data_IF_824432459616
#
_entry.id   IF_824432459616
#
_cell.length_a   1.000
_cell.length_b   1.000
_cell.length_c   1.000
_cell.angle_alpha   90.00
_cell.angle_beta   90.00
_cell.angle_gamma   90.00
#
_symmetry.space_group_name_H-M   'P 1'
#
loop_
_entity.id
_entity.type
_entity.pdbx_description
1 polymer ?
#
# COMPACT_ATOMS: atom_id res chain seq x y z
N UNK A 1 27.48 -9.69 -16.65
CA UNK A 1 26.07 -9.65 -15.83
C UNK A 1 25.48 -9.17 -16.62
N UNK A 2 24.57 -10.58 -15.86
CA UNK A 2 22.82 -10.93 -17.14
C UNK A 2 22.68 -9.45 -16.36
N UNK A 3 21.90 -9.06 -17.38
CA UNK A 3 20.75 -7.95 -16.90
C UNK A 3 19.76 -8.29 -16.36
N UNK A 4 19.58 -8.19 -15.33
CA UNK A 4 18.09 -8.06 -14.36
C UNK A 4 16.85 -7.29 -14.62
N UNK A 5 15.76 -8.62 -15.47
CA UNK A 5 15.08 -8.57 -15.89
C UNK A 5 13.74 -8.45 -15.03
N UNK A 6 13.98 -7.44 -14.69
CA UNK A 6 13.09 -6.33 -13.69
C UNK A 6 12.48 -4.69 -13.41
N UNK A 7 11.15 -4.76 -13.53
CA UNK A 7 11.08 -3.28 -13.75
C UNK A 7 10.17 -2.89 -11.85
N UNK A 8 10.35 -1.76 -11.70
CA UNK A 8 9.50 -1.60 -10.99
C UNK A 8 8.79 -0.27 -11.16
N UNK A 9 7.29 -0.04 -11.01
CA UNK A 9 6.23 0.99 -11.48
C UNK A 9 5.75 1.19 -10.54
N UNK A 10 5.58 2.66 -9.83
CA UNK A 10 4.91 3.50 -9.07
C UNK A 10 5.20 5.19 -8.85
N UNK A 11 4.87 5.36 -7.86
CA UNK A 11 5.05 6.89 -8.01
C UNK A 11 6.07 7.70 -7.35
N UNK A 12 6.60 9.03 -7.05
CA UNK A 12 7.52 9.30 -6.21
C UNK A 12 7.47 8.86 -4.57
N UNK A 13 7.24 7.89 -4.30
CA UNK A 13 7.38 7.79 -2.88
C UNK A 13 8.04 6.18 -1.83
N UNK A 14 8.19 6.32 -0.72
CA UNK A 14 8.81 5.73 0.18
C UNK A 14 8.79 4.56 -0.26
N UNK A 15 7.18 3.76 -1.16
CA UNK A 15 6.34 2.44 -1.35
C UNK A 15 7.14 2.05 -2.43
N UNK A 16 7.62 2.97 -3.15
CA UNK A 16 8.33 2.59 -4.62
C UNK A 16 10.21 2.16 -4.25
N UNK A 17 10.72 3.38 -3.46
CA UNK A 17 12.00 3.22 -2.36
C UNK A 17 11.90 1.78 -2.19
N UNK A 18 10.95 1.38 -1.18
CA UNK A 18 11.19 -0.17 -0.10
C UNK A 18 11.30 -0.97 -1.14
N UNK A 19 10.60 -1.03 -2.35
CA UNK A 19 10.96 -2.34 -2.94
C UNK A 19 12.11 -2.37 -4.14
N UNK A 20 12.90 -0.65 -4.67
CA UNK A 20 14.44 -0.82 -5.09
C UNK A 20 15.04 -1.39 -3.94
N UNK A 21 14.96 -0.87 -2.98
CA UNK A 21 15.94 -1.46 -2.14
C UNK A 21 16.07 -2.89 -1.32
N UNK A 22 14.77 -3.56 -0.98
CA UNK A 22 14.48 -4.65 -1.28
C UNK A 22 14.92 -5.62 -2.01
N UNK A 23 14.71 -5.60 -3.13
CA UNK A 23 15.67 -5.74 -4.87
C UNK A 23 17.20 -5.52 -4.61
N UNK A 24 17.48 -4.47 -4.09
CA UNK A 24 18.97 -4.30 -4.15
C UNK A 24 19.96 -5.11 -2.79
N UNK A 25 19.79 -5.57 -1.88
CA UNK A 25 19.66 -6.10 -0.97
C UNK A 25 19.95 -7.09 -1.00
N UNK A 26 19.64 -7.81 -2.46
CA UNK A 26 19.61 -9.38 -3.11
C UNK A 26 20.82 -8.81 -4.15
N UNK A 27 21.25 -7.41 -4.56
CA UNK A 27 22.01 -7.57 -6.01
C UNK A 27 21.37 -6.90 -6.80
N UNK A 28 19.92 -6.92 -7.35
CA UNK A 28 19.05 -6.78 -8.51
C UNK A 28 19.21 -5.30 -8.39
N UNK A 29 19.17 -4.57 -8.99
CA UNK A 29 19.35 -3.42 -10.00
C UNK A 29 17.82 -3.29 -11.11
N UNK A 30 16.56 -2.88 -10.62
CA UNK A 30 15.40 -2.56 -11.57
C UNK A 30 15.59 -1.61 -12.40
N UNK A 31 15.19 -1.61 -13.65
CA UNK A 31 14.15 -0.81 -14.56
C UNK A 31 13.35 -0.15 -13.55
N UNK A 32 13.19 1.41 -13.21
CA UNK A 32 12.07 2.06 -12.50
C UNK A 32 11.16 2.96 -13.71
N UNK A 33 9.80 2.80 -13.43
CA UNK A 33 9.10 3.87 -14.28
C UNK A 33 8.38 4.29 -13.29
N UNK A 34 8.39 5.68 -12.69
CA UNK A 34 7.85 6.22 -11.97
C UNK A 34 6.77 7.76 -12.47
N UNK A 35 5.79 7.15 -11.83
CA UNK A 35 4.15 8.31 -12.65
C UNK A 35 4.27 9.34 -11.86
N UNK A 36 5.09 10.82 -12.69
CA UNK A 36 5.18 11.92 -11.72
C UNK A 36 5.62 12.69 -12.78
N UNK A 37 5.05 13.93 -12.33
CA UNK A 37 5.75 15.68 -13.31
C UNK A 37 6.96 16.03 -12.68
N UNK A 38 7.45 15.04 -11.65
CA UNK A 38 8.69 15.99 -11.20
C UNK A 38 9.91 14.72 -11.81
N UNK A 39 10.57 16.14 -12.70
CA UNK A 39 11.65 15.77 -13.39
C UNK A 39 13.07 14.98 -12.98
N UNK A 40 12.92 15.44 -10.98
CA UNK A 40 13.85 15.10 -10.60
C UNK A 40 13.30 13.96 -9.09
N UNK A 41 12.97 12.79 -9.52
CA UNK A 41 12.05 12.63 -8.11
C UNK A 41 13.31 12.11 -6.96
N UNK A 42 13.21 12.23 -5.52
CA UNK A 42 14.33 11.97 -5.18
C UNK A 42 14.55 10.40 -4.64
N UNK A 43 13.62 9.63 -5.04
CA UNK A 43 13.72 7.83 -5.11
C UNK A 43 14.67 7.88 -6.13
N UNK A 44 14.76 8.76 -7.39
CA UNK A 44 15.79 8.14 -8.40
C UNK A 44 17.20 8.39 -7.86
N UNK A 45 17.62 8.88 -6.36
CA UNK A 45 18.93 9.17 -6.02
C UNK A 45 19.50 7.94 -5.72
N UNK A 46 18.73 7.01 -5.60
CA UNK A 46 18.90 5.61 -4.77
C UNK A 46 20.26 4.72 -5.68
N UNK A 47 20.91 4.20 -5.16
CA UNK A 47 21.78 3.60 -5.94
C UNK A 47 21.93 2.15 -6.67
N UNK A 48 20.45 1.57 -5.89
CA UNK A 48 20.26 0.70 -6.51
C UNK A 48 19.66 0.47 -7.71
N UNK A 49 19.22 1.59 -8.24
CA UNK A 49 18.22 1.84 -10.00
C UNK A 49 19.19 1.71 -10.71
N UNK A 50 18.86 0.62 -11.81
CA UNK A 50 20.12 0.59 -12.76
C UNK A 50 19.65 1.85 -13.78
N UNK A 51 18.45 2.05 -14.01
CA UNK A 51 17.74 3.48 -15.00
C UNK A 51 16.47 3.57 -14.52
N UNK A 52 15.84 5.01 -14.73
CA UNK A 52 14.58 5.01 -15.01
C UNK A 52 14.09 5.84 -15.82
N UNK A 53 12.94 5.95 -16.04
CA UNK A 53 11.64 6.71 -17.08
C UNK A 53 10.70 7.48 -15.92
N UNK A 54 10.94 9.06 -16.06
CA UNK A 54 9.20 9.59 -15.24
C UNK A 54 8.23 9.51 -16.81
N UNK A 55 6.99 8.60 -16.28
CA UNK A 55 5.97 9.16 -17.29
C UNK A 55 4.54 10.38 -16.16
N UNK A 56 4.19 11.11 -16.96
CA UNK A 56 3.16 11.92 -16.55
C UNK A 56 1.99 11.24 -16.01
N UNK A 57 1.41 10.05 -16.87
CA UNK A 57 0.08 9.28 -16.78
C UNK A 57 0.39 7.95 -16.46
N UNK A 58 -0.62 7.31 -15.97
CA UNK A 58 -0.78 5.79 -16.37
C UNK A 58 -0.96 5.48 -17.55
N UNK A 59 -1.46 5.78 -18.45
CA UNK A 59 -2.11 5.39 -19.80
C UNK A 59 -1.22 5.48 -21.12
N UNK A 60 0.44 6.12 -20.10
CA UNK A 60 1.68 5.89 -20.67
C UNK A 60 2.62 4.64 -20.39
N UNK A 61 1.91 3.88 -19.35
CA UNK A 61 2.93 2.39 -18.90
C UNK A 61 2.87 1.91 -19.87
N UNK A 62 1.86 1.16 -20.42
CA UNK A 62 1.90 0.04 -21.59
C UNK A 62 2.49 0.43 -22.93
N UNK A 63 2.32 1.74 -23.50
CA UNK A 63 3.32 1.61 -24.62
C UNK A 63 4.57 2.20 -24.47
N UNK A 64 5.36 1.97 -23.05
CA UNK A 64 6.32 2.58 -22.69
C UNK A 64 7.37 1.26 -22.54
N UNK A 65 5.94 0.06 -22.07
CA UNK A 65 6.63 -1.41 -21.72
C UNK A 65 6.97 -1.98 -23.40
N UNK A 66 5.84 -1.91 -23.98
CA UNK A 66 5.94 -1.99 -25.09
C UNK A 66 6.95 -1.60 -26.03
N UNK A 67 7.76 -0.13 -25.89
CA UNK A 67 8.90 0.15 -26.68
C UNK A 67 10.20 -0.52 -26.34
N UNK A 68 10.08 -0.59 -24.41
CA UNK A 68 11.06 -1.42 -24.08
C UNK A 68 11.68 -2.84 -23.95
N UNK A 69 10.70 -3.67 -24.27
CA UNK A 69 10.51 -5.07 -24.08
C UNK A 69 11.97 -5.90 -24.82
N UNK A 70 12.37 -5.47 -26.11
CA UNK A 70 13.49 -5.98 -26.68
C UNK A 70 14.30 -5.32 -26.06
N UNK A 71 15.03 -4.46 -25.44
CA UNK A 71 16.22 -4.64 -24.37
C UNK A 71 15.95 -5.49 -23.51
N UNK A 72 15.72 -6.56 -23.07
CA UNK A 72 15.63 -7.80 -22.57
C UNK A 72 15.55 -9.14 -23.06
N UNK A 73 16.78 -10.01 -22.53
CA UNK A 73 16.74 -11.10 -23.12
C UNK A 73 15.86 -11.59 -23.08
N UNK A 74 15.00 -12.02 -21.81
CA UNK A 74 13.92 -12.89 -21.37
C UNK A 74 12.89 -12.22 -20.74
N UNK A 75 11.54 -13.00 -20.59
CA UNK A 75 10.39 -12.08 -19.89
C UNK A 75 10.84 -11.22 -18.60
N UNK A 76 10.18 -10.30 -18.65
CA UNK A 76 10.41 -9.19 -17.56
C UNK A 76 9.37 -9.35 -16.21
N UNK A 77 10.35 -9.43 -15.44
CA UNK A 77 9.16 -9.74 -14.09
C UNK A 77 8.78 -7.92 -13.42
N UNK A 78 7.36 -7.55 -13.10
CA UNK A 78 6.84 -6.13 -12.96
C UNK A 78 6.40 -6.81 -11.73
N UNK A 79 7.05 -5.31 -10.86
CA UNK A 79 6.38 -4.80 -9.54
C UNK A 79 5.30 -3.57 -9.34
N UNK A 80 4.16 -3.87 -9.19
CA UNK A 80 3.32 -2.58 -8.91
C UNK A 80 3.61 -2.05 -7.68
N UNK A 81 3.80 -0.56 -7.55
CA UNK A 81 3.63 -0.02 -6.30
C UNK A 81 2.26 0.86 -6.00
N UNK A 82 1.25 1.01 -7.22
CA UNK A 82 -0.10 1.91 -7.28
C UNK A 82 -1.31 0.62 -7.56
N UNK A 83 -2.18 1.20 -7.36
CA UNK A 83 -3.33 0.84 -7.80
C UNK A 83 -3.70 0.68 -8.92
N UNK A 84 -3.42 2.21 -9.46
CA UNK A 84 -3.87 2.54 -11.27
C UNK A 84 -2.79 1.72 -11.90
N UNK A 85 -1.52 1.31 -11.39
CA UNK A 85 -1.09 0.60 -12.21
C UNK A 85 -1.27 -0.73 -12.18
N UNK A 86 -2.05 -1.32 -11.22
CA UNK A 86 -2.19 -2.79 -11.29
C UNK A 86 -3.12 -2.55 -12.13
N UNK A 87 -3.79 -1.59 -11.74
CA UNK A 87 -5.63 -1.70 -13.10
C UNK A 87 -5.19 -1.58 -14.14
N UNK A 88 -4.48 -1.09 -14.88
CA UNK A 88 -3.66 -0.90 -16.17
C UNK A 88 -3.22 -2.03 -16.58
N UNK A 89 -2.13 -2.45 -16.27
CA UNK A 89 -1.29 -3.33 -16.21
C UNK A 89 -2.91 -4.72 -16.60
N UNK A 90 -3.48 -5.20 -15.39
CA UNK A 90 -4.65 -5.89 -15.61
C UNK A 90 -5.47 -5.79 -17.01
N UNK A 91 -5.64 -4.71 -17.30
CA UNK A 91 -6.75 -4.34 -18.29
C UNK A 91 -5.74 -5.09 -19.73
N UNK A 92 -4.75 -4.58 -19.79
CA UNK A 92 -4.03 -5.03 -20.75
C UNK A 92 -2.92 -6.21 -20.99
N UNK A 93 -3.44 -7.24 -20.10
CA UNK A 93 -2.41 -8.24 -19.91
C UNK A 93 -2.48 -9.28 -21.27
N UNK A 94 -3.95 -9.27 -21.71
CA UNK A 94 -3.29 -9.86 -23.35
C UNK A 94 -2.37 -9.47 -24.14
N UNK A 95 -2.09 -8.31 -24.00
CA UNK A 95 -1.13 -7.63 -24.61
C UNK A 95 0.65 -7.81 -24.18
N UNK A 96 0.64 -7.56 -22.98
CA UNK A 96 2.05 -8.02 -22.17
C UNK A 96 2.33 -8.90 -21.63
N UNK A 97 1.47 -10.69 -22.08
CA UNK A 97 1.88 -11.27 -21.32
C UNK A 97 3.11 -12.35 -21.61
N UNK A 98 2.75 -12.09 -23.05
CA UNK A 98 4.32 -12.69 -23.61
C UNK A 98 5.58 -12.18 -23.30
N UNK A 99 5.77 -11.18 -22.88
CA UNK A 99 6.77 -10.49 -22.36
C UNK A 99 6.85 -9.80 -20.91
N UNK A 100 6.04 -10.48 -20.33
CA UNK A 100 6.07 -9.58 -18.70
C UNK A 100 5.52 -10.75 -17.90
N UNK A 101 6.14 -10.77 -16.73
CA UNK A 101 5.63 -11.46 -15.32
C UNK A 101 4.81 -10.69 -14.92
N UNK A 102 3.36 -10.35 -14.81
CA UNK A 102 2.61 -8.97 -14.35
C UNK A 102 1.72 -9.54 -13.25
N UNK A 103 2.02 -8.71 -12.55
CA UNK A 103 1.12 -8.77 -10.86
C UNK A 103 0.09 -8.74 -11.00
N UNK A 104 -0.91 -9.65 -11.85
CA UNK A 104 -2.13 -9.56 -11.86
C UNK A 104 -3.38 -10.59 -11.82
N UNK A 105 -4.38 -10.51 -11.68
CA UNK A 105 -5.43 -11.32 -12.08
C UNK A 105 -5.96 -12.13 -13.05
N UNK A 106 -7.09 -12.59 -13.00
CA UNK A 106 -8.10 -13.42 -14.09
C UNK A 106 -8.32 -12.08 -14.88
N UNK A 107 -8.27 -10.84 -15.01
CA UNK A 107 -8.85 -9.43 -15.84
C UNK A 107 -9.93 -8.72 -15.28
N UNK A 108 -9.83 -9.33 -13.60
CA UNK A 108 -11.13 -8.64 -13.37
C UNK A 108 -10.86 -7.60 -11.53
N UNK A 109 -9.14 -7.27 -11.78
CA UNK A 109 -8.70 -6.68 -10.63
C UNK A 109 -9.64 -5.44 -10.42
N UNK A 110 -10.05 -4.63 -11.53
CA UNK A 110 -10.98 -3.72 -10.77
C UNK A 110 -11.96 -3.29 -10.97
N UNK A 111 -12.95 -4.73 -11.22
CA UNK A 111 -14.13 -5.27 -10.20
C UNK A 111 -13.85 -5.53 -8.74
N UNK A 112 -12.83 -6.43 -8.63
CA UNK A 112 -12.20 -6.95 -7.19
C UNK A 112 -11.99 -5.49 -6.15
N UNK A 113 -11.33 -4.45 -7.11
CA UNK A 113 -11.36 -3.11 -6.39
C UNK A 113 -12.66 -2.46 -5.88
N UNK A 114 -13.65 -2.98 -6.31
CA UNK A 114 -14.70 -2.19 -6.31
C UNK A 114 -15.34 -2.94 -4.55
N UNK A 115 -15.91 -1.84 -3.41
CA UNK A 115 -15.69 -2.36 -2.11
C UNK A 115 -16.83 -2.75 -1.87
N UNK A 116 -17.99 -3.09 -2.68
CA UNK A 116 -19.24 -3.80 -2.17
C UNK A 116 -18.84 -5.37 -2.58
N UNK A 117 -18.40 -5.78 -3.81
CA UNK A 117 -17.69 -6.77 -4.29
C UNK A 117 -16.50 -7.29 -3.62
N UNK A 118 -16.10 -6.59 -3.22
CA UNK A 118 -14.57 -6.86 -2.39
C UNK A 118 -15.31 -7.65 -1.23
N UNK A 119 -16.10 -6.84 -0.15
CA UNK A 119 -16.72 -7.27 0.84
C UNK A 119 -17.67 -8.66 0.78
N UNK A 120 -18.25 -8.38 -1.06
CA UNK A 120 -18.97 -10.16 -0.95
C UNK A 120 -17.85 -10.80 -1.24
N UNK A 121 -16.77 -11.32 -2.05
CA UNK A 121 -16.05 -12.20 -1.94
C UNK A 121 -15.36 -12.42 -0.69
N UNK A 122 -15.47 -11.74 -0.12
CA UNK A 122 -14.36 -12.13 1.61
C UNK A 122 -15.53 -12.56 2.10
N UNK A 123 -16.52 -12.20 2.54
CA UNK A 123 -17.98 -13.36 3.48
C UNK A 123 -17.79 -14.05 2.76
N UNK A 124 -18.12 -14.41 1.73
CA UNK A 124 -17.93 -16.21 0.70
C UNK A 124 -16.62 -16.79 1.21
N UNK A 125 -15.49 -16.24 1.30
CA UNK A 125 -14.69 -16.93 2.09
C UNK A 125 -14.31 -17.42 2.94
N UNK A 126 -15.71 -16.72 4.46
CA UNK A 126 -15.69 -16.88 5.87
C UNK A 126 -14.95 -15.97 6.15
N UNK A 127 -14.09 -14.59 5.85
CA UNK A 127 -13.86 -13.60 6.12
C UNK A 127 -14.73 -12.71 6.80
N UNK A 128 -15.00 -11.95 8.07
CA UNK A 128 -15.64 -11.13 8.73
C UNK A 128 -15.39 -9.60 7.98
N UNK A 129 -16.12 -9.07 7.42
CA UNK A 129 -16.31 -7.67 7.38
C UNK A 129 -18.00 -6.80 8.10
N UNK A 130 -17.37 -5.30 7.99
CA UNK A 130 -18.39 -4.76 8.49
C UNK A 130 -19.35 -5.00 7.78
N UNK A 131 -20.83 -4.63 8.15
CA UNK A 131 -21.90 -4.95 7.39
C UNK A 131 -22.31 -3.65 6.64
N UNK A 132 -22.59 -4.26 5.46
CA UNK A 132 -22.92 -3.15 4.57
C UNK A 132 -24.27 -2.73 4.74
N UNK A 133 -24.73 -1.28 4.90
CA UNK A 133 -26.33 -1.05 5.45
C UNK A 133 -27.09 -0.27 3.67
N UNK A 134 -27.79 -0.69 3.20
CA UNK A 134 -28.73 0.37 2.06
C UNK A 134 -29.31 1.39 3.00
N UNK A 135 -29.45 2.78 2.45
CA UNK A 135 -29.71 3.78 3.03
C UNK A 135 -30.91 4.31 3.51
N UNK A 136 -32.26 3.29 3.02
CA UNK A 136 -33.41 3.36 3.38
C UNK A 136 -33.10 2.19 4.96
N UNK A 137 -32.53 1.67 5.09
CA UNK A 137 -32.90 0.41 5.96
C UNK A 137 -31.77 1.09 7.15
N UNK A 138 -31.10 2.71 7.56
CA UNK A 138 -30.27 3.22 7.76
C UNK A 138 -30.90 3.34 9.83
N UNK A 139 -30.76 3.26 10.47
CA UNK A 139 -31.41 3.57 12.08
C UNK A 139 -30.49 3.63 13.30
N UNK A 140 -30.92 4.85 13.64
CA UNK A 140 -30.02 5.32 14.76
C UNK A 140 -30.18 4.84 16.31
N UNK A 141 -31.12 3.47 16.49
CA UNK A 141 -31.57 3.17 17.16
C UNK A 141 -30.15 2.92 18.42
N UNK A 142 -30.08 2.66 19.85
CA UNK A 142 -29.03 1.82 20.86
C UNK A 142 -27.84 2.97 20.35
N UNK A 143 -27.56 4.20 19.97
CA UNK A 143 -26.12 5.06 19.98
C UNK A 143 -25.79 4.29 18.46
N UNK A 144 -25.95 3.56 17.56
CA UNK A 144 -25.44 2.68 16.35
C UNK A 144 -24.78 4.12 15.47
N UNK A 145 -23.71 3.69 14.93
CA UNK A 145 -23.17 4.75 13.77
C UNK A 145 -22.65 3.81 12.38
N UNK A 146 -23.00 4.63 11.98
CA UNK A 146 -22.46 3.85 10.96
C UNK A 146 -21.15 5.19 10.04
N UNK A 147 -20.25 4.28 8.98
CA UNK A 147 -19.22 4.83 8.44
C UNK A 147 -19.72 5.05 7.07
N UNK A 148 -19.54 5.94 5.92
CA UNK A 148 -20.05 6.57 5.17
C UNK A 148 -18.99 6.28 3.97
N UNK A 149 -18.67 5.90 2.83
CA UNK A 149 -17.34 5.82 1.82
C UNK A 149 -17.43 5.99 0.45
N UNK A 150 -16.38 6.71 -0.17
CA UNK A 150 -16.91 5.92 -2.00
C UNK A 150 -16.57 4.30 -1.98
N UNK A 151 -17.46 4.18 -2.87
CA UNK A 151 -17.22 2.39 -3.52
C UNK A 151 -16.39 2.10 -3.99
N UNK A 152 -15.31 3.13 -4.52
CA UNK A 152 -14.53 2.95 -4.86
C UNK A 152 -13.13 3.91 -4.54
N UNK A 153 -11.94 3.24 -4.36
CA UNK A 153 -10.68 3.90 -3.91
C UNK A 153 -10.23 4.77 -4.87
N UNK A 154 -10.43 4.98 -6.05
CA UNK A 154 -9.77 5.72 -7.19
C UNK A 154 -10.92 7.05 -7.52
N UNK A 155 -12.46 6.84 -7.12
CA UNK A 155 -13.48 7.71 -7.44
C UNK A 155 -13.16 8.53 -6.17
N UNK A 156 -12.74 8.83 -4.77
CA UNK A 156 -12.97 9.36 -4.10
C UNK A 156 -11.69 9.84 -2.96
N UNK A 157 -11.54 10.97 -2.32
CA UNK A 157 -10.51 10.52 -1.53
C UNK A 157 -10.57 10.67 -0.30
N UNK A 158 -9.75 10.18 1.09
CA UNK A 158 -10.42 9.61 2.39
C UNK A 158 -10.99 11.36 3.26
N UNK A 159 -11.00 12.23 2.78
CA UNK A 159 -11.86 13.45 2.64
C UNK A 159 -13.19 13.08 2.59
N UNK A 160 -13.60 11.91 1.96
CA UNK A 160 -14.96 11.69 1.43
C UNK A 160 -15.38 10.78 2.62
N UNK A 161 -14.47 10.15 3.39
CA UNK A 161 -15.41 9.46 4.11
C UNK A 161 -16.09 10.24 5.79
N UNK A 162 -16.60 9.72 6.16
CA UNK A 162 -17.93 10.45 6.99
C UNK A 162 -18.13 9.18 8.17
N UNK A 163 -18.30 9.68 9.66
CA UNK A 163 -19.09 8.76 10.61
C UNK A 163 -19.98 9.55 11.21
N UNK A 164 -21.33 8.93 11.22
CA UNK A 164 -22.39 9.51 11.22
C UNK A 164 -23.51 9.10 12.20
N UNK A 165 -23.78 9.39 13.24
CA UNK A 165 -24.20 9.06 14.49
C UNK A 165 -25.99 9.02 14.83
N UNK A 166 -26.26 10.09 13.78
CA UNK A 166 -27.74 10.88 14.05
C UNK A 166 -27.59 11.03 12.54
N UNK A 167 -29.68 11.21 11.70
CA UNK A 167 -29.97 11.17 10.62
C UNK A 167 -29.60 12.84 10.24
N UNK A 168 -29.41 13.73 11.54
CA UNK A 168 -28.92 14.98 10.31
C UNK A 168 -27.66 14.87 10.36
N UNK A 169 -26.78 14.42 11.28
CA UNK A 169 -25.47 14.23 10.48
C UNK A 169 -25.46 13.30 9.28
N UNK A 170 -26.28 12.77 8.82
CA UNK A 170 -26.28 11.87 7.74
C UNK A 170 -26.37 12.99 6.38
N UNK A 171 -27.88 13.29 6.65
CA UNK A 171 -28.50 14.27 6.11
C UNK A 171 -27.44 15.69 5.18
N UNK A 172 -26.70 16.03 6.32
CA UNK A 172 -26.14 17.31 6.09
C UNK A 172 -24.65 16.68 4.80
N UNK A 173 -23.99 15.08 4.95
CA UNK A 173 -23.15 14.43 4.95
C UNK A 173 -23.61 14.66 3.27
N UNK A 174 -24.93 13.57 3.03
CA UNK A 174 -25.24 13.85 1.93
C UNK A 174 -25.52 15.04 0.93
N UNK A 175 -25.80 15.81 1.66
CA UNK A 175 -26.09 17.46 0.73
C UNK A 175 -24.70 17.92 0.76
N UNK A 176 -23.85 17.63 1.23
CA UNK A 176 -22.14 18.34 0.85
C UNK A 176 -21.29 17.39 0.17
N UNK A 177 -21.88 15.62 0.25
CA UNK A 177 -20.96 15.08 -1.08
C UNK A 177 -21.31 15.02 -2.70
N UNK A 178 -20.07 15.08 -3.02
CA UNK A 178 -20.04 15.26 -4.66
C UNK A 178 -20.50 13.90 -5.06
N UNK A 179 -20.03 12.84 -4.42
CA UNK A 179 -20.27 11.68 -5.04
C UNK A 179 -21.53 10.46 -4.63
N UNK A 180 -21.79 10.06 -6.01
CA UNK A 180 -23.28 9.48 -6.14
C UNK A 180 -23.18 8.16 -5.84
N UNK A 181 -21.52 7.32 -5.80
CA UNK A 181 -21.24 5.63 -5.41
C UNK A 181 -20.66 6.00 -4.13
N UNK A 182 -21.65 5.75 -2.56
CA UNK A 182 -21.29 5.58 -1.56
C UNK A 182 -22.02 4.15 -1.30
N UNK A 183 -20.83 3.99 -0.19
CA UNK A 183 -21.32 2.68 1.01
C UNK A 183 -21.58 2.81 1.92
N UNK A 184 -22.49 2.47 2.91
CA UNK A 184 -23.20 3.01 4.06
C UNK A 184 -22.69 1.73 5.09
N UNK A 185 -21.65 0.99 6.14
CA UNK A 185 -21.80 0.03 6.69
C UNK A 185 -21.85 0.32 8.04
N UNK A 186 -22.02 -0.76 8.98
CA UNK A 186 -21.74 -0.08 10.59
C UNK A 186 -20.83 0.09 10.74
N UNK A 187 -20.18 0.94 12.03
CA UNK A 187 -19.36 1.51 12.22
C UNK A 187 -18.72 0.30 13.39
N UNK A 188 -17.27 -0.33 13.21
CA UNK A 188 -16.87 -0.97 13.65
C UNK A 188 -15.79 -0.15 15.23
N UNK A 189 -15.94 -0.14 16.32
CA UNK A 189 -15.40 0.63 16.95
C UNK A 189 -13.54 -0.13 17.24
N UNK A 190 -13.13 0.56 16.87
CA UNK A 190 -11.78 0.18 16.46
C UNK A 190 -11.01 -0.04 17.84
N UNK A 191 -10.06 -1.29 18.28
CA UNK A 191 -9.69 -1.00 19.16
C UNK A 191 -7.74 -1.29 18.60
N UNK A 192 -7.47 -2.39 17.41
CA UNK A 192 -6.16 -1.73 16.83
C UNK A 192 -6.44 -2.39 15.14
N UNK A 193 -6.03 -1.63 14.68
CA UNK A 193 -5.96 -1.44 13.41
C UNK A 193 -4.37 -2.33 12.95
N UNK A 194 -4.45 -3.24 11.87
CA UNK A 194 -2.95 -4.09 11.02
C UNK A 194 -3.43 -4.73 9.88
N UNK A 195 -2.18 -4.64 9.64
CA UNK A 195 -2.40 -5.45 8.02
C UNK A 195 -1.88 -6.51 7.89
N UNK A 196 -2.04 -7.36 6.91
CA UNK A 196 -1.52 -9.02 6.71
C UNK A 196 -0.95 -8.49 5.43
N UNK A 197 0.47 -8.20 4.66
CA UNK A 197 1.22 -7.81 3.68
C UNK A 197 2.12 -9.14 3.16
N UNK A 198 1.46 -9.57 2.01
CA UNK A 198 1.88 -11.29 1.73
C UNK A 198 2.39 -10.76 -0.37
N UNK A 199 2.64 -12.14 -0.62
CA UNK A 199 2.78 -12.30 -1.88
C UNK A 199 2.13 -13.68 -2.01
N UNK A 200 1.34 -13.49 -3.01
CA UNK A 200 0.37 -14.57 -3.76
C UNK A 200 1.46 -15.26 -5.16
N UNK A 201 1.86 -16.59 -5.50
CA UNK A 201 2.53 -17.12 -6.56
C UNK A 201 0.99 -17.68 -7.00
N UNK A 202 1.19 -18.33 -8.32
CA UNK A 202 0.50 -18.73 -9.61
C UNK A 202 -1.13 -19.18 -9.15
N UNK A 203 -1.50 -17.64 -9.27
CA UNK A 203 -3.04 -17.29 -9.18
C UNK A 203 -3.13 -17.48 -7.45
N UNK A 204 -2.57 -17.28 -6.84
CA UNK A 204 -3.10 -18.10 -5.26
C UNK A 204 -2.90 -19.41 -4.59
N UNK A 205 -2.49 -19.86 -5.50
CA UNK A 205 -1.83 -21.62 -5.39
C UNK A 205 -1.32 -21.56 -3.85
N UNK A 206 -0.01 -20.79 -3.73
CA UNK A 206 0.62 -20.56 -2.70
C UNK A 206 0.49 -19.15 -2.20
N UNK A 207 0.33 -18.45 -0.76
CA UNK A 207 0.38 -17.65 -0.51
C UNK A 207 1.23 -17.06 0.64
N UNK A 208 2.22 -16.50 0.67
CA UNK A 208 2.85 -15.97 1.55
C UNK A 208 2.96 -14.74 2.58
N UNK A 209 2.39 -15.06 3.79
CA UNK A 209 2.12 -14.05 4.79
C UNK A 209 3.03 -14.32 6.04
N UNK A 210 4.18 -12.99 6.29
CA UNK A 210 5.13 -13.88 7.27
C UNK A 210 4.68 -13.46 8.71
N UNK A 211 3.69 -12.42 9.16
CA UNK A 211 3.36 -11.71 9.80
C UNK A 211 2.67 -10.50 9.87
N UNK A 212 2.28 -10.07 11.12
CA UNK A 212 1.17 -8.45 10.96
C UNK A 212 1.94 -7.44 11.26
N UNK A 213 1.81 -6.50 11.02
CA UNK A 213 1.88 -4.97 10.67
C UNK A 213 0.86 -4.66 11.51
N UNK A 214 0.97 -4.01 12.70
CA UNK A 214 0.31 -3.25 13.80
C UNK A 214 0.41 -2.05 13.13
N UNK A 215 -0.48 -0.98 13.46
CA UNK A 215 -0.58 0.59 13.07
C UNK A 215 -0.58 0.85 14.99
N UNK A 216 1.10 1.38 15.21
CA UNK A 216 0.91 2.29 16.17
C UNK A 216 0.20 3.89 16.69
N UNK A 217 0.20 4.52 15.21
CA UNK A 217 0.02 5.44 14.85
C UNK A 217 -0.04 6.13 13.59
N UNK A 218 -0.95 6.70 12.94
CA UNK A 218 -0.69 7.18 11.60
C UNK A 218 -1.13 8.47 11.25
N UNK A 219 -0.66 9.46 10.67
CA UNK A 219 -1.35 10.96 10.03
C UNK A 219 -2.43 10.31 9.67
N UNK A 220 -3.39 11.51 9.81
CA UNK A 220 -4.72 11.93 9.60
C UNK A 220 -4.29 11.77 7.59
N UNK A 221 -5.58 10.45 7.14
CA UNK A 221 -5.70 10.20 5.43
C UNK A 221 -4.58 10.20 4.87
N UNK A 222 -3.80 8.60 5.45
CA UNK A 222 -2.26 8.12 5.19
C UNK A 222 -3.24 6.70 5.67
N UNK A 223 -2.57 5.80 4.73
CA UNK A 223 -2.51 4.44 5.32
C UNK A 223 -0.66 3.46 5.80
N UNK A 224 0.21 4.44 5.65
CA UNK A 224 1.53 4.15 6.15
C UNK A 224 1.79 5.26 7.50
N UNK A 225 2.08 4.48 8.58
CA UNK A 225 1.68 4.54 9.66
C UNK A 225 3.29 4.33 10.70
N UNK A 226 3.53 4.64 11.63
CA UNK A 226 4.42 4.50 12.59
C UNK A 226 4.00 3.21 13.15
N UNK A 227 4.58 1.89 12.88
CA UNK A 227 3.92 0.32 13.43
C UNK A 227 5.24 -0.86 13.87
N UNK A 228 4.45 -1.76 14.36
CA UNK A 228 5.17 -2.79 14.58
C UNK A 228 4.93 -3.81 13.70
N UNK A 229 6.37 -4.97 13.54
CA UNK A 229 5.63 -5.65 12.77
C UNK A 229 6.27 -6.90 13.67
N UNK A 230 5.42 -7.76 13.39
CA UNK A 230 5.53 -9.34 14.42
C UNK A 230 5.05 -10.77 13.88
N UNK A 231 5.78 -11.66 13.73
CA UNK A 231 5.33 -12.60 13.50
C UNK A 231 4.18 -13.46 14.19
N UNK A 232 3.49 -14.70 13.49
CA UNK A 232 2.12 -14.84 14.24
C UNK A 232 2.31 -15.71 15.62
N UNK A 233 3.82 -15.69 15.50
CA UNK A 233 4.47 -16.96 17.27
C UNK A 233 3.85 -15.16 18.14
N UNK A 234 3.41 -14.27 17.77
CA UNK A 234 3.10 -13.29 18.84
C UNK A 234 2.32 -12.21 18.27
N UNK A 235 1.61 -12.53 17.20
CA UNK A 235 0.30 -12.03 16.88
C UNK A 235 -0.98 -13.37 16.63
N UNK A 236 -1.78 -13.16 17.30
CA UNK A 236 -3.29 -14.40 17.23
C UNK A 236 -3.62 -13.61 16.47
N UNK A 237 -4.05 -14.59 14.91
CA UNK A 237 -5.38 -14.19 13.99
C UNK A 237 -5.18 -15.67 13.43
N UNK A 238 -6.62 -15.96 12.99
CA UNK A 238 -7.01 -16.94 13.11
C UNK A 238 -7.97 -16.91 11.54
N UNK A 239 -7.56 -15.82 10.75
CA UNK A 239 -8.59 -15.67 9.62
C UNK A 239 -7.36 -16.32 8.44
N UNK A 240 -6.31 -17.15 8.61
CA UNK A 240 -5.13 -16.95 7.51
C UNK A 240 -5.74 -17.75 6.61
N UNK A 241 -6.63 -18.88 6.72
CA UNK A 241 -6.74 -19.66 5.83
C UNK A 241 -7.90 -18.99 5.15
N UNK A 242 -8.63 -18.44 5.61
CA UNK A 242 -9.97 -17.47 4.64
C UNK A 242 -9.29 -16.40 3.99
N UNK A 243 -8.24 -15.95 3.95
CA UNK A 243 -7.14 -14.88 3.44
C UNK A 243 -6.96 -16.18 1.84
N UNK A 244 -5.86 -16.78 2.55
CA UNK A 244 -5.61 -17.93 1.17
C UNK A 244 -6.65 -18.04 0.48
N UNK A 245 -7.76 -18.64 0.74
CA UNK A 245 -9.29 -19.18 0.00
C UNK A 245 -9.61 -17.52 -0.82
N UNK A 246 -9.42 -16.25 -0.09
CA UNK A 246 -9.43 -15.52 -0.55
C UNK A 246 -9.00 -14.78 -2.05
N UNK A 247 -7.71 -15.05 -1.83
CA UNK A 247 -6.53 -14.81 -2.99
C UNK A 247 -6.64 -15.57 -3.85
N UNK A 248 -6.88 -16.64 -3.69
CA UNK A 248 -7.14 -18.06 -4.74
C UNK A 248 -8.31 -17.61 -5.22
N UNK A 249 -9.35 -17.49 -4.64
CA UNK A 249 -10.42 -16.76 -5.74
C UNK A 249 -10.58 -15.96 -6.72
N UNK A 250 -10.24 -14.81 -6.38
CA UNK A 250 -9.26 -13.84 -6.96
C UNK A 250 -8.64 -13.72 -8.33
N UNK A 251 -7.81 -15.48 -8.02
CA UNK A 251 -6.52 -15.28 -9.26
C UNK A 251 -5.69 -14.53 -8.93
N UNK A 252 -5.17 -13.87 -7.84
CA UNK A 252 -4.29 -12.99 -7.98
C UNK A 252 -3.13 -13.30 -8.04
N UNK A 253 -2.04 -13.06 -8.79
CA UNK A 253 -0.39 -13.35 -8.41
C UNK A 253 0.34 -12.16 -8.47
N UNK A 254 1.21 -11.53 -7.48
CA UNK A 254 1.98 -10.49 -7.29
C UNK A 254 2.26 -10.20 -5.61
N UNK A 255 2.93 -9.11 -5.20
CA UNK A 255 2.54 -8.24 -3.80
C UNK A 255 1.07 -8.04 -3.44
N UNK A 256 0.92 -7.63 -1.92
CA UNK A 256 -0.46 -7.63 -1.69
C UNK A 256 -0.38 -7.07 -0.25
N UNK A 257 -1.57 -6.28 0.37
CA UNK A 257 -1.93 -6.31 1.78
C UNK A 257 -2.77 -6.45 2.04
N UNK A 258 -3.09 -7.07 2.82
CA UNK A 258 -5.06 -7.01 3.18
C UNK A 258 -5.09 -6.14 4.81
N UNK A 259 -6.08 -5.67 4.90
CA UNK A 259 -6.22 -4.44 5.68
C UNK A 259 -7.26 -4.99 7.05
N UNK A 260 -6.78 -5.14 8.26
CA UNK A 260 -7.82 -5.52 9.33
C UNK A 260 -8.65 -4.42 10.44
N UNK A 261 -9.36 -4.54 10.74
CA UNK A 261 -9.79 -3.54 12.29
C UNK A 261 -10.13 -4.88 13.25
N UNK A 262 -9.36 -4.70 14.18
CA UNK A 262 -9.68 -5.61 15.46
C UNK A 262 -10.76 -4.55 15.86
N UNK A 263 -11.91 -5.08 16.25
CA UNK A 263 -13.00 -4.54 16.91
C UNK A 263 -12.56 -4.57 18.43
N UNK A 264 -13.48 -3.48 19.04
CA UNK A 264 -13.64 -3.78 20.78
C UNK A 264 -14.41 -4.80 21.17
N UNK A 265 -14.89 -5.45 20.23
CA UNK A 265 -15.74 -6.56 20.54
C UNK A 265 -14.57 -7.85 20.05
N UNK A 266 -13.20 -7.93 19.80
CA UNK A 266 -12.17 -8.90 19.80
C UNK A 266 -12.31 -9.74 18.03
N UNK A 267 -13.20 -9.31 17.28
CA UNK A 267 -13.42 -9.41 16.40
C UNK A 267 -12.36 -8.75 15.53
N UNK A 268 -11.81 -9.22 14.05
CA UNK A 268 -11.18 -9.18 13.05
C UNK A 268 -11.66 -8.48 11.83
N UNK A 269 -12.05 -7.23 11.17
CA UNK A 269 -13.18 -6.83 10.46
C UNK A 269 -12.39 -7.02 9.37
N UNK A 270 -11.74 -7.44 8.19
CA UNK A 270 -11.35 -7.26 6.45
C UNK A 270 -12.18 -6.04 6.47
N UNK A 271 -11.45 -4.58 5.95
CA UNK A 271 -11.10 -3.93 5.43
C UNK A 271 -11.49 -3.50 3.98
N UNK A 272 -10.01 -3.71 3.37
CA UNK A 272 -10.09 -3.89 2.18
C UNK A 272 -8.39 -4.39 1.80
N UNK A 273 -8.30 -5.00 0.52
CA UNK A 273 -7.05 -5.88 -0.21
C UNK A 273 -6.73 -4.34 -1.42
N UNK A 274 -5.25 -4.25 -1.09
CA UNK A 274 -4.57 -3.34 -2.34
C UNK A 274 -3.55 -4.43 -2.90
N UNK A 275 -3.97 -4.22 -4.25
CA UNK A 275 -3.28 -5.61 -5.26
C UNK A 275 -2.30 -5.18 -5.93
N UNK A 276 -1.43 -4.86 -5.16
CA UNK A 276 0.11 -3.91 -5.33
C UNK A 276 0.96 -4.00 -4.35
N UNK A 277 2.58 -3.83 -4.08
CA UNK A 277 3.32 -3.32 -3.13
C UNK A 277 2.42 -2.28 -2.19
N UNK A 278 3.00 -2.54 -0.44
CA UNK A 278 2.12 -2.06 0.34
C UNK A 278 2.89 -0.56 0.44
N UNK A 279 2.81 0.83 1.40
CA UNK A 279 3.54 1.73 1.53
C UNK A 279 4.36 1.36 3.02
N UNK A 280 3.64 -0.18 3.59
CA UNK A 280 4.24 -0.26 4.95
C UNK A 280 5.18 -1.53 4.44
N UNK A 281 5.23 -2.13 3.16
CA UNK A 281 5.71 -3.53 2.97
C UNK A 281 7.55 -3.50 3.57
N UNK A 282 8.33 -2.42 3.17
CA UNK A 282 9.67 -2.27 3.67
C UNK A 282 9.91 -3.07 5.01
N UNK A 283 8.64 -3.20 6.14
CA UNK A 283 8.68 -4.07 7.00
C UNK A 283 9.13 -5.12 7.16
N UNK A 284 8.48 -5.83 6.37
CA UNK A 284 8.36 -7.66 6.07
C UNK A 284 10.18 -7.24 6.03
N UNK A 285 10.41 -6.67 4.39
CA UNK A 285 12.02 -7.04 4.46
C UNK A 285 12.99 -6.91 5.71
N UNK A 286 12.75 -5.67 6.10
CA UNK A 286 13.49 -5.15 7.08
C UNK A 286 12.97 -6.18 8.58
N UNK A 287 12.33 -7.15 8.37
CA UNK A 287 12.29 -8.19 9.53
C UNK A 287 12.68 -9.52 9.46
N UNK A 288 13.15 -9.67 7.79
CA UNK A 288 13.44 -11.03 7.66
C UNK A 288 13.23 -11.52 6.09
N UNK A 289 12.16 -11.32 5.89
CA UNK A 289 11.51 -11.98 4.65
C UNK A 289 11.32 -11.04 3.44
N UNK A 290 11.96 -10.95 2.42
CA UNK A 290 11.82 -10.45 1.17
C UNK A 290 11.09 -10.53 0.20
N UNK A 291 9.83 -10.28 0.49
CA UNK A 291 8.82 -10.16 -0.73
C UNK A 291 8.63 -9.70 -2.31
N UNK A 292 9.22 -8.64 -2.60
CA UNK A 292 9.51 -8.36 -3.92
C UNK A 292 10.67 -9.45 -4.51
N UNK A 293 11.75 -9.59 -3.52
CA UNK A 293 12.50 -10.93 -3.80
C UNK A 293 12.03 -12.87 -3.91
N UNK A 294 10.85 -12.35 -3.34
CA UNK A 294 10.16 -13.74 -3.74
C UNK A 294 9.82 -14.01 -4.86
N UNK A 295 9.21 -12.60 -4.93
CA UNK A 295 7.91 -12.83 -6.32
C UNK A 295 8.90 -12.89 -7.70
N UNK A 296 10.27 -11.84 -7.30
CA UNK A 296 11.16 -12.05 -8.66
C UNK A 296 11.67 -13.54 -8.88
N UNK A 297 12.25 -14.23 -7.56
CA UNK A 297 12.74 -15.54 -7.76
C UNK A 297 11.75 -16.50 -7.97
N UNK A 298 10.34 -16.62 -8.22
CA UNK A 298 9.30 -17.10 -8.21
C UNK A 298 9.40 -17.21 -9.90
N UNK A 299 8.85 -16.04 -10.48
CA UNK A 299 8.77 -15.26 -12.06
C UNK A 299 10.08 -15.90 -12.86
N UNK A 300 11.47 -16.29 -12.23
CA UNK A 300 12.37 -16.41 -13.14
C UNK A 300 12.80 -17.87 -12.39
N UNK A 301 11.93 -18.73 -12.06
CA UNK A 301 11.83 -20.24 -11.44
C UNK A 301 13.40 -20.74 -11.00
N UNK A 302 13.77 -19.61 -10.23
CA UNK A 302 14.58 -19.86 -9.25
C UNK A 302 14.24 -20.87 -7.79
N UNK A 303 14.20 -21.48 -7.39
CA UNK A 303 13.72 -22.06 -5.74
C UNK A 303 14.49 -21.26 -4.49
N UNK A 304 15.20 -20.09 -4.89
CA UNK A 304 15.57 -19.07 -3.88
C UNK A 304 14.49 -18.53 -3.00
N UNK A 305 13.38 -18.34 -3.72
CA UNK A 305 11.94 -18.04 -3.38
C UNK A 305 11.65 -18.34 -1.86
N UNK A 306 11.69 -20.79 -2.11
CA UNK A 306 11.50 -21.01 -0.71
C UNK A 306 12.21 -21.04 0.41
N UNK A 307 13.24 -20.54 0.63
CA UNK A 307 14.57 -20.23 1.57
C UNK A 307 14.09 -19.28 1.87
N UNK A 308 13.89 -17.88 1.04
CA UNK A 308 13.25 -16.65 1.51
C UNK A 308 12.23 -16.50 2.42
N UNK A 309 11.48 -17.54 1.57
CA UNK A 309 9.39 -17.38 2.10
C UNK A 309 9.99 -18.61 3.88
N UNK A 310 10.67 -19.01 4.03
CA UNK A 310 11.66 -19.75 5.22
C UNK A 310 11.68 -18.84 6.24
N UNK A 311 12.38 -17.60 6.14
CA UNK A 311 13.72 -17.53 7.28
C UNK A 311 12.46 -16.51 8.08
N UNK A 312 13.32 -16.60 9.31
CA UNK A 312 12.71 -16.17 10.35
C UNK A 312 12.48 -14.51 10.80
N UNK A 313 11.09 -14.43 11.32
CA UNK A 313 10.51 -12.75 11.56
C UNK A 313 11.19 -12.61 12.61
N UNK A 314 12.25 -10.87 12.51
CA UNK A 314 12.45 -10.61 13.84
C UNK A 314 10.88 -9.19 13.77
N UNK A 315 10.93 -9.44 15.56
CA UNK A 315 9.92 -8.62 15.89
C UNK A 315 10.71 -6.83 15.32
N UNK A 316 10.22 -6.01 14.48
CA UNK A 316 10.51 -4.24 14.67
C UNK A 316 9.81 -3.44 14.97
N UNK A 317 10.02 -2.12 15.07
CA UNK A 317 9.70 -1.05 14.77
C UNK A 317 9.76 -0.47 13.76
N UNK A 318 8.57 0.10 12.92
CA UNK A 318 9.20 0.90 11.74
C UNK A 318 8.41 2.33 11.56
N UNK A 319 9.40 3.31 11.14
CA UNK A 319 8.62 4.52 11.15
C UNK A 319 8.84 5.23 9.94
N UNK A 320 7.81 5.72 9.07
CA UNK A 320 7.65 6.24 7.86
C UNK A 320 8.43 8.21 8.66
N UNK A 321 9.43 8.31 8.51
CA UNK A 321 9.75 9.57 9.50
C UNK A 321 9.38 11.01 8.78
N UNK A 322 9.20 11.03 7.40
CA UNK A 322 8.53 12.25 6.95
C UNK A 322 7.20 12.41 6.97
N UNK A 323 6.23 11.31 6.87
CA UNK A 323 5.01 10.84 7.15
C UNK A 323 4.30 11.29 8.43
N UNK A 324 5.02 10.86 9.41
CA UNK A 324 5.54 10.60 11.28
C UNK A 324 5.32 12.10 11.64
N UNK A 325 6.34 12.90 10.84
CA UNK A 325 6.58 14.41 11.55
C UNK A 325 5.88 15.03 11.40
N UNK A 326 4.59 14.73 10.46
CA UNK A 326 3.49 15.35 10.53
C UNK A 326 2.61 15.80 11.52
N UNK A 327 2.65 14.54 12.63
CA UNK A 327 1.83 14.17 13.84
C UNK A 327 2.20 15.31 15.39
N UNK A 328 3.80 15.73 14.73
CA UNK A 328 4.39 16.72 15.34
C UNK A 328 4.06 18.26 14.85
N UNK A 329 4.38 18.64 14.08
CA UNK A 329 3.43 19.40 13.17
C UNK A 329 1.66 20.08 13.73
N UNK A 330 0.94 19.19 13.41
CA UNK A 330 -0.82 19.07 14.03
C UNK A 330 -0.64 18.89 15.51
N UNK A 331 0.95 19.06 16.28
CA UNK A 331 0.14 19.17 17.78
C UNK A 331 -0.36 17.78 18.39
N UNK A 332 -0.58 16.55 17.55
CA UNK A 332 -0.80 15.11 17.94
C UNK A 332 -0.10 14.17 18.94
N UNK A 333 1.33 14.73 18.73
CA UNK A 333 2.31 14.32 20.02
C UNK A 333 3.32 15.48 19.94
N UNK A 334 4.28 14.97 21.13
CA UNK A 334 5.45 16.28 21.24
C UNK A 334 6.59 15.97 20.48
N UNK A 335 7.50 16.82 20.50
CA UNK A 335 8.43 16.46 19.87
C UNK A 335 9.47 15.65 20.78
N UNK A 336 9.30 15.80 22.03
CA UNK A 336 10.13 14.84 22.73
C UNK A 336 9.89 13.20 22.65
N UNK A 337 8.19 13.56 22.54
CA UNK A 337 7.49 11.56 22.11
C UNK A 337 8.08 10.74 20.87
N UNK A 338 8.61 12.05 19.70
CA UNK A 338 8.65 11.41 18.52
C UNK A 338 10.23 11.21 18.63
N UNK A 339 11.14 12.00 19.59
CA UNK A 339 12.53 11.55 19.18
C UNK A 339 12.62 10.13 20.09
N UNK A 340 11.57 10.39 21.27
CA UNK A 340 11.98 8.63 21.87
C UNK A 340 11.23 7.76 20.70
N UNK A 341 10.70 7.83 19.69
CA UNK A 341 10.09 6.94 19.19
C UNK A 341 11.03 7.08 17.90
N UNK A 342 12.00 7.72 17.71
CA UNK A 342 13.15 7.84 16.84
C UNK A 342 14.20 6.15 17.22
N UNK A 343 14.79 7.00 18.52
CA UNK A 343 15.78 5.88 19.06
C UNK A 343 14.99 4.38 19.24
N UNK A 344 13.95 4.26 19.87
CA UNK A 344 13.00 2.62 19.42
C UNK A 344 13.38 1.97 18.08
N UNK A 345 13.31 2.82 17.13
CA UNK A 345 12.87 2.29 15.75
C UNK A 345 14.03 1.63 15.22
N UNK A 346 13.58 0.37 14.61
CA UNK A 346 14.64 -0.26 13.98
C UNK A 346 14.76 -0.38 12.02
N UNK A 347 13.72 0.14 11.61
CA UNK A 347 13.32 0.54 10.03
C UNK A 347 12.94 1.94 10.20
N UNK A 348 13.82 2.60 9.10
CA UNK A 348 13.33 4.32 8.75
C UNK A 348 12.65 3.86 7.47
N UNK A 349 11.30 3.86 6.86
CA UNK A 349 11.01 4.22 5.15
C UNK A 349 11.71 5.27 4.56
N UNK A 350 12.32 6.03 4.38
CA UNK A 350 13.03 6.90 3.95
C UNK A 350 14.30 6.69 4.32
N UNK A 351 15.06 6.78 5.26
CA UNK A 351 16.50 6.86 6.01
C UNK A 351 16.99 5.47 6.22
N UNK A 352 17.73 4.71 5.04
CA UNK A 352 18.79 3.70 4.85
C UNK A 352 20.33 3.74 4.78
N UNK A 353 21.05 3.86 5.87
CA UNK A 353 22.82 4.12 6.09
C UNK A 353 23.37 3.43 4.54
N UNK A 354 22.64 2.51 4.22
CA UNK A 354 23.19 1.91 2.80
C UNK A 354 22.92 2.62 1.32
N UNK A 355 22.02 3.49 1.59
CA UNK A 355 21.35 4.17 0.41
C UNK A 355 21.09 5.61 0.75
N UNK A 356 21.66 6.61 1.41
CA UNK A 356 21.17 7.74 1.94
C UNK A 356 20.85 8.45 1.02
N UNK A 357 21.23 8.63 -0.42
CA UNK A 357 20.89 10.03 -1.40
C UNK A 357 19.63 10.00 -1.34
N UNK A 358 18.60 9.21 -1.27
CA UNK A 358 16.80 9.34 -1.40
C UNK A 358 16.63 10.34 -0.20
N UNK A 359 17.20 9.86 0.91
CA UNK A 359 16.50 10.70 2.40
C UNK A 359 16.73 11.79 2.12
N UNK A 360 17.95 12.43 1.61
CA UNK A 360 18.54 14.55 1.76
C UNK A 360 18.10 14.54 0.63
N UNK A 361 17.77 14.14 -0.74
CA UNK A 361 17.07 14.72 -1.53
C UNK A 361 15.42 14.98 -0.92
N UNK A 362 14.96 13.88 -0.84
CA UNK A 362 13.48 13.93 -0.13
C UNK A 362 13.44 14.92 1.00
N UNK A 363 14.27 14.92 1.88
CA UNK A 363 14.40 16.42 2.92
C UNK A 363 14.49 17.75 2.50
N UNK A 364 15.55 17.62 1.65
CA UNK A 364 15.81 19.10 0.58
C UNK A 364 14.26 19.20 0.25
N UNK A 365 13.66 18.32 -1.15
CA UNK A 365 12.17 18.58 -1.41
C UNK A 365 11.20 19.00 -0.60
N UNK A 366 11.32 18.41 0.70
CA UNK A 366 10.23 18.82 1.79
C UNK A 366 10.32 20.15 2.20
N UNK A 367 11.69 20.44 2.65
CA UNK A 367 12.08 21.98 2.96
C UNK A 367 11.59 22.61 2.34
N UNK A 368 12.03 22.70 1.22
CA UNK A 368 11.67 23.77 0.45
C UNK A 368 10.23 23.77 -0.39
N UNK A 369 9.30 22.74 -0.12
CA UNK A 369 7.68 22.72 0.13
C UNK A 369 6.85 23.78 1.21
N UNK A 370 7.36 23.40 2.57
CA UNK A 370 7.70 24.19 3.65
C UNK A 370 7.60 25.59 3.11
N UNK A 371 8.65 25.57 2.76
CA UNK A 371 9.09 27.64 2.81
C UNK A 371 8.04 27.98 1.40
N UNK A 372 7.94 27.13 0.45
CA UNK A 372 6.70 27.65 -0.35
C UNK A 372 5.30 27.85 0.08
N UNK A 373 4.60 26.72 0.78
CA UNK A 373 3.19 26.58 1.59
C UNK A 373 3.45 28.43 2.66
N UNK A 374 4.68 28.47 3.25
CA UNK A 374 4.80 29.48 3.89
C UNK A 374 4.90 31.13 3.59
N UNK A 375 5.86 30.89 2.47
CA UNK A 375 5.27 32.15 1.30
C UNK A 375 3.77 32.07 1.06
N UNK A 376 3.36 31.27 0.80
CA UNK A 376 1.77 31.36 -0.13
C UNK A 376 0.88 31.99 0.88
N UNK A 377 1.38 31.41 2.65
CA UNK A 377 0.39 32.11 3.49
C UNK A 377 0.38 33.45 3.97
N UNK A 378 2.15 33.97 3.80
CA UNK A 378 1.96 35.55 4.29
C UNK A 378 1.37 36.09 2.82
N UNK A 379 1.31 35.63 1.66
CA UNK A 379 1.23 36.26 0.58
C UNK A 379 -0.47 36.74 0.72
N UNK A 380 -1.54 35.82 1.15
CA UNK A 380 -2.40 36.11 0.97
C UNK A 380 -2.78 36.76 2.86
N UNK A 381 -2.52 36.91 3.49
CA UNK A 381 -2.48 37.98 4.60
C UNK A 381 -2.12 38.94 4.20
N UNK A 382 -1.00 39.40 2.99
CA UNK A 382 -1.00 40.52 2.70
C UNK A 382 -1.84 41.40 1.94
N UNK A 383 -2.97 40.06 1.46
CA UNK A 383 -4.10 40.85 0.41
C UNK A 383 -5.53 40.93 0.89
N UNK A 384 -5.65 40.39 1.93
CA UNK A 384 -6.90 40.57 2.94
C UNK A 384 -6.29 41.86 3.97
#
# INVERSE_FOLDING_TARGET
MEQNNIIVIGGNHHNTLGVIRSLGYKGLKPYVILITDNNKPYICYSKYIKQYKCLSTANEIVNHLLEIKDNFKSKIVVISCADFVTAELDSHKSLLDDYFHLPVGNGNIVQVMNKVTMSKIANDCGILTPKNVLLKDVTFCNNKKYIIKPLKSIDGSKADIAIVRNSNELDNYLSAVHCDNLQIQDFVEKELEFQLIGCSLNGGEKVIIPGASIILRQPENTNTGFLKYVGFDKFKFDGYHECEKFIRTIGYSGLFSMEFLRGKDGKDYFMEINMRNDGNAICVTASGVNLPYIWYCHCVKSEEWIQEASNRIREIIVMPEFDDFVNVLKHKISLLQWIKDIHRTDCFMEYDKRDTKPFYHGLQQQLLNYVKLGLKKVHFKRLA
#
